data_IF_075998243495
#
_entry.id   IF_075998243495
#
_cell.length_a   1.000
_cell.length_b   1.000
_cell.length_c   1.000
_cell.angle_alpha   90.00
_cell.angle_beta   90.00
_cell.angle_gamma   90.00
#
_symmetry.space_group_name_H-M   'P 1'
#
loop_
_entity.id
_entity.type
_entity.pdbx_description
1 polymer ?
#
# COMPACT_ATOMS: atom_id res chain seq x y z
N UNK A 1 -0.34 12.16 7.82
CA UNK A 1 0.18 12.48 6.60
C UNK A 1 0.80 13.56 6.18
N UNK A 2 1.77 13.76 6.27
CA UNK A 2 2.49 15.30 5.51
C UNK A 2 2.99 15.04 4.10
N UNK A 3 2.79 15.65 3.09
CA UNK A 3 3.50 15.93 2.18
C UNK A 3 4.13 14.71 0.63
N UNK A 4 4.82 13.32 1.40
CA UNK A 4 5.07 12.74 0.66
C UNK A 4 4.73 11.44 0.29
N UNK A 5 3.83 11.10 0.40
CA UNK A 5 2.44 10.18 0.59
C UNK A 5 1.57 10.42 0.06
N UNK A 6 1.23 9.78 -1.20
CA UNK A 6 -1.07 10.17 -1.37
C UNK A 6 -1.55 9.41 -0.55
N UNK A 7 -0.67 8.29 0.40
CA UNK A 7 -2.12 8.10 1.69
C UNK A 7 -2.68 6.79 0.90
N UNK A 8 -3.32 6.96 -0.02
CA UNK A 8 -3.79 5.53 -0.90
C UNK A 8 -2.76 4.48 -1.38
N UNK A 9 -3.23 3.38 -1.66
CA UNK A 9 -2.95 2.33 -1.93
C UNK A 9 -4.25 1.26 -3.56
N UNK A 10 -3.52 1.79 -4.95
CA UNK A 10 -4.98 1.11 -5.55
C UNK A 10 -4.65 0.13 -5.62
N UNK A 11 -6.07 -1.00 -5.67
CA UNK A 11 -5.41 -2.88 -5.84
C UNK A 11 -6.21 -3.18 -7.45
N UNK A 12 -5.81 -3.62 -8.04
CA UNK A 12 -6.22 -3.89 -9.38
C UNK A 12 -5.93 -5.61 -9.69
N UNK A 13 -7.39 -5.91 -9.68
CA UNK A 13 -7.91 -7.54 -9.75
C UNK A 13 -7.89 -7.82 -11.13
N UNK A 14 -7.21 -8.08 -11.91
CA UNK A 14 -7.19 -8.41 -13.39
C UNK A 14 -8.05 -9.60 -13.83
N UNK A 15 -8.43 -10.83 -12.94
CA UNK A 15 -9.41 -11.99 -13.26
C UNK A 15 -10.68 -11.04 -13.23
N UNK A 16 -11.32 -10.11 -12.41
CA UNK A 16 -12.29 -9.89 -12.37
C UNK A 16 -12.43 -7.94 -13.00
N UNK A 17 -11.63 -8.05 -13.30
CA UNK A 17 -11.06 -6.46 -13.60
C UNK A 17 -11.85 -5.11 -13.03
N UNK A 18 -11.27 -5.49 -11.49
CA UNK A 18 -11.77 -4.99 -10.24
C UNK A 18 -10.81 -3.88 -9.77
N UNK A 19 -11.17 -2.82 -9.91
CA UNK A 19 -10.46 -1.43 -9.33
C UNK A 19 -10.90 -0.95 -8.04
N UNK A 20 -9.85 -0.85 -7.17
CA UNK A 20 -10.57 -0.43 -5.63
C UNK A 20 -9.16 0.19 -4.49
N UNK A 21 -9.27 1.30 -4.38
CA UNK A 21 -8.87 2.47 -3.11
C UNK A 21 -8.91 1.59 -1.53
N UNK A 22 -7.67 1.56 -1.34
CA UNK A 22 -7.15 1.16 0.39
C UNK A 22 -6.55 2.32 1.13
N UNK A 23 -6.59 2.93 2.14
CA UNK A 23 -5.76 3.70 3.10
C UNK A 23 -4.16 3.33 3.04
N UNK A 24 -2.90 3.98 2.82
CA UNK A 24 -1.95 3.39 3.09
C UNK A 24 -1.58 3.63 4.94
N UNK A 25 -1.36 2.58 5.85
CA UNK A 25 -1.32 2.69 6.90
C UNK A 25 -0.09 3.82 7.40
N UNK A 26 -0.72 4.72 8.74
CA UNK A 26 0.61 5.53 8.92
C UNK A 26 1.73 4.69 9.60
N UNK A 27 1.02 3.45 10.22
CA UNK A 27 1.95 2.61 10.74
C UNK A 27 3.56 2.58 9.74
N UNK A 28 3.08 1.71 8.48
CA UNK A 28 3.69 1.18 7.39
C UNK A 28 4.82 2.20 7.04
N UNK A 29 4.20 3.46 6.74
CA UNK A 29 5.08 4.79 6.32
C UNK A 29 6.42 4.94 7.97
N UNK A 30 5.88 4.83 8.73
CA UNK A 30 6.73 4.89 10.06
C UNK A 30 7.86 3.53 10.35
N UNK A 31 7.70 2.81 9.62
CA UNK A 31 7.94 1.32 10.30
C UNK A 31 8.75 0.81 8.82
N UNK A 32 8.44 1.40 7.77
CA UNK A 32 8.94 0.55 6.36
C UNK A 32 9.59 1.67 5.27
N UNK A 33 9.20 2.88 5.56
CA UNK A 33 9.21 4.07 4.74
C UNK A 33 8.60 4.35 3.76
N UNK A 34 9.03 3.30 2.58
CA UNK A 34 8.34 3.67 1.42
C UNK A 34 9.05 2.51 0.13
N UNK A 35 8.62 2.76 -0.79
CA UNK A 35 9.01 1.72 -2.06
C UNK A 35 9.19 0.32 -1.64
N UNK A 36 10.17 -0.41 -1.40
CA UNK A 36 10.55 -1.80 -1.58
C UNK A 36 9.83 -2.29 -0.05
N UNK A 37 10.50 -1.11 0.97
CA UNK A 37 9.83 -1.63 2.46
C UNK A 37 8.22 -1.58 2.97
N UNK A 38 7.59 -1.02 2.15
CA UNK A 38 6.14 -0.97 2.15
C UNK A 38 6.13 -2.15 1.08
N UNK A 39 6.10 -2.25 0.15
CA UNK A 39 6.00 -3.65 -0.47
C UNK A 39 6.19 -4.85 -0.06
N UNK A 40 7.12 -4.92 0.35
CA UNK A 40 7.38 -6.13 1.43
C UNK A 40 6.44 -6.52 2.29
N UNK A 41 6.18 -5.63 3.42
CA UNK A 41 5.18 -5.30 4.46
C UNK A 41 4.00 -5.62 3.65
N UNK A 42 3.41 -5.60 2.45
CA UNK A 42 2.07 -5.58 1.94
C UNK A 42 2.45 -7.17 1.31
N UNK A 43 3.28 -8.05 0.89
CA UNK A 43 3.67 -9.19 0.27
C UNK A 43 3.14 -9.94 1.54
N UNK A 44 3.73 -9.75 2.44
CA UNK A 44 4.18 -10.64 3.71
C UNK A 44 2.87 -10.76 4.17
N UNK A 45 1.79 -9.65 4.40
CA UNK A 45 0.47 -9.56 4.50
C UNK A 45 -0.56 -10.21 3.84
N UNK A 46 -0.44 -10.68 2.72
CA UNK A 46 -1.23 -11.40 1.96
C UNK A 46 -0.80 -12.96 1.68
N UNK A 47 0.50 -13.28 2.08
CA UNK A 47 0.68 -14.59 1.57
C UNK A 47 0.34 -15.01 3.07
#
# INVERSE_FOLDING_TARGET
MQGAYMGKILRVNLTDKKVSESPLPEEYVMKYLGGRGIAARLLYDIM
#
